data_IF_506504412148
#
_entry.id   IF_506504412148
#
_cell.length_a   1.000
_cell.length_b   1.000
_cell.length_c   1.000
_cell.angle_alpha   90.00
_cell.angle_beta   90.00
_cell.angle_gamma   90.00
#
_symmetry.space_group_name_H-M   'P 1'
#
loop_
_entity.id
_entity.type
_entity.pdbx_description
1 polymer ?
#
# COMPACT_ATOMS: atom_id res chain seq x y z
N UNK A 1 6.95 -19.06 -20.72
CA UNK A 1 5.81 -19.73 -19.98
C UNK A 1 5.53 -18.19 -18.87
N UNK A 2 5.74 -17.07 -18.36
CA UNK A 2 5.07 -16.03 -18.19
C UNK A 2 3.94 -15.70 -18.44
N UNK A 3 3.93 -15.57 -19.68
CA UNK A 3 3.27 -14.54 -20.66
C UNK A 3 1.54 -15.08 -20.56
N UNK A 4 1.84 -17.00 -20.31
CA UNK A 4 0.74 -17.76 -20.46
C UNK A 4 0.01 -17.81 -19.04
N UNK A 5 0.72 -17.93 -18.15
CA UNK A 5 0.50 -17.82 -16.59
C UNK A 5 -0.13 -16.38 -15.90
N UNK A 6 0.53 -15.45 -16.62
CA UNK A 6 0.17 -14.11 -16.22
C UNK A 6 -1.08 -13.56 -16.19
N UNK A 7 -1.95 -13.93 -17.39
CA UNK A 7 -3.45 -13.18 -17.46
C UNK A 7 -4.31 -14.07 -16.18
N UNK A 8 -4.26 -15.45 -15.76
CA UNK A 8 -4.59 -15.96 -14.80
C UNK A 8 -4.31 -15.62 -13.75
N UNK A 9 -2.95 -15.38 -13.25
CA UNK A 9 -2.66 -14.49 -11.69
C UNK A 9 -3.66 -12.98 -12.06
N UNK A 10 -2.87 -12.51 -12.96
CA UNK A 10 -3.92 -11.25 -13.15
C UNK A 10 -5.64 -11.32 -12.92
N UNK A 11 -6.36 -12.45 -13.03
CA UNK A 11 -7.58 -12.35 -12.73
C UNK A 11 -8.18 -12.75 -11.58
N UNK A 12 -7.18 -13.59 -11.07
CA UNK A 12 -7.60 -14.22 -9.56
C UNK A 12 -7.21 -13.36 -8.79
N UNK A 13 -6.05 -12.20 -8.62
CA UNK A 13 -5.78 -11.72 -8.41
C UNK A 13 -6.86 -10.24 -8.01
N UNK A 14 -7.14 -10.00 -9.10
CA UNK A 14 -8.59 -8.90 -9.10
C UNK A 14 -9.59 -9.71 -8.44
N UNK A 15 -10.11 -10.80 -8.36
CA UNK A 15 -11.50 -11.70 -8.16
C UNK A 15 -11.06 -11.16 -6.93
N UNK A 16 -10.18 -11.43 -6.14
CA UNK A 16 -9.82 -11.60 -4.64
C UNK A 16 -9.81 -10.63 -3.87
N UNK A 17 -9.33 -9.48 -4.84
CA UNK A 17 -8.86 -8.32 -4.08
C UNK A 17 -10.49 -7.32 -4.38
N UNK A 18 -10.96 -7.36 -5.41
CA UNK A 18 -12.73 -7.08 -5.46
C UNK A 18 -13.49 -7.57 -4.11
N UNK A 19 -13.30 -8.80 -4.98
CA UNK A 19 -14.23 -9.90 -3.53
C UNK A 19 -14.06 -9.32 -2.84
N UNK A 20 -12.99 -8.96 -1.53
CA UNK A 20 -12.10 -8.51 -0.13
C UNK A 20 -11.96 -7.14 0.08
N UNK A 21 -12.28 -6.47 -1.13
CA UNK A 21 -12.73 -4.39 -0.57
C UNK A 21 -14.45 -4.74 -0.67
N UNK A 22 -14.70 -5.64 -1.64
CA UNK A 22 -16.80 -5.89 -1.16
C UNK A 22 -16.87 -6.41 0.19
N UNK A 23 -16.57 -7.47 0.68
CA UNK A 23 -16.48 -7.45 1.79
C UNK A 23 -16.14 -6.99 3.35
N UNK A 24 -15.09 -6.61 2.84
CA UNK A 24 -14.35 -5.44 3.93
C UNK A 24 -15.53 -3.98 4.09
N UNK A 25 -15.83 -3.45 2.48
CA UNK A 25 -16.38 -1.52 2.81
C UNK A 25 -17.85 -2.41 3.07
N UNK A 26 -18.48 -3.25 2.65
CA UNK A 26 -19.93 -3.21 2.83
C UNK A 26 -20.35 -4.20 3.74
N UNK A 27 -19.59 -5.31 4.11
CA UNK A 27 -20.71 -6.38 4.73
C UNK A 27 -19.81 -6.46 6.34
N UNK A 28 -18.55 -5.47 6.34
CA UNK A 28 -17.88 -5.21 7.55
C UNK A 28 -18.98 -4.77 8.93
N UNK A 29 -18.86 -5.30 10.17
CA UNK A 29 -19.64 -4.99 11.35
C UNK A 29 -19.09 -3.55 11.35
N UNK A 30 -20.08 -2.37 12.13
CA UNK A 30 -19.44 -1.22 12.52
C UNK A 30 -18.43 -1.46 13.85
N UNK A 31 -17.25 -1.01 14.00
CA UNK A 31 -16.35 -1.23 15.02
C UNK A 31 -16.98 -0.15 16.31
N UNK A 32 -16.61 -0.87 17.78
CA UNK A 32 -17.20 -0.24 18.32
C UNK A 32 -16.55 1.06 19.10
N UNK A 33 -15.58 1.26 18.14
CA UNK A 33 -15.11 2.70 18.77
C UNK A 33 -14.98 3.55 17.37
N UNK A 34 -14.82 3.20 16.60
CA UNK A 34 -14.93 3.72 15.02
C UNK A 34 -15.97 3.95 14.45
N UNK A 35 -16.96 3.02 15.05
CA UNK A 35 -18.29 2.58 13.53
C UNK A 35 -18.12 2.43 12.49
N UNK A 36 -18.97 2.96 11.62
CA UNK A 36 -18.05 2.30 10.12
C UNK A 36 -16.93 3.14 9.42
N UNK A 37 -16.07 4.23 10.46
CA UNK A 37 -14.79 4.41 9.79
C UNK A 37 -13.92 3.83 9.74
N UNK A 38 -13.91 2.65 10.39
CA UNK A 38 -13.25 0.74 10.37
C UNK A 38 -13.21 0.23 9.29
N UNK A 39 -14.30 0.35 8.24
CA UNK A 39 -14.61 -0.24 6.96
C UNK A 39 -13.03 0.46 6.55
N UNK A 40 -12.91 1.78 6.07
CA UNK A 40 -11.47 2.20 5.88
C UNK A 40 -10.02 1.36 5.74
N UNK A 41 -10.31 0.68 6.78
CA UNK A 41 -9.13 0.17 7.22
C UNK A 41 -8.41 -1.47 6.91
N UNK A 42 -9.61 -1.83 5.72
CA UNK A 42 -9.88 -2.84 4.94
C UNK A 42 -8.93 -2.66 3.68
N UNK A 43 -8.64 -1.15 3.52
CA UNK A 43 -7.94 -0.24 2.33
C UNK A 43 -6.59 0.28 2.67
N UNK A 44 -6.66 0.71 4.12
CA UNK A 44 -5.92 2.09 4.22
C UNK A 44 -4.29 0.46 5.16
N UNK A 45 -4.94 -0.77 5.85
CA UNK A 45 -3.96 -1.12 6.39
C UNK A 45 -2.62 -2.18 5.65
N UNK A 46 -3.83 -2.90 4.35
CA UNK A 46 -2.47 -3.59 3.80
C UNK A 46 -1.98 -2.71 2.77
N UNK A 47 -2.51 -1.06 1.80
CA UNK A 47 -1.43 -0.26 1.26
C UNK A 47 -0.22 0.26 2.29
N UNK A 48 -0.39 0.28 3.65
CA UNK A 48 0.24 0.71 4.42
C UNK A 48 1.83 0.07 4.44
N UNK A 49 1.37 -1.37 4.75
CA UNK A 49 2.29 -2.59 4.69
C UNK A 49 2.93 -2.79 3.32
N UNK A 50 1.95 -2.37 2.40
CA UNK A 50 2.78 -2.49 1.14
C UNK A 50 3.92 -1.48 0.67
N UNK A 51 3.44 -0.16 0.94
CA UNK A 51 4.25 1.12 0.42
C UNK A 51 5.42 1.21 1.08
N UNK A 52 5.45 0.53 2.68
CA UNK A 52 6.56 0.64 3.48
C UNK A 52 7.32 -0.80 2.81
N UNK A 53 6.60 -2.13 2.72
CA UNK A 53 7.33 -3.12 1.77
C UNK A 53 7.95 -2.29 0.83
N UNK A 54 7.37 -1.78 0.12
CA UNK A 54 7.91 -1.21 -1.17
C UNK A 54 9.45 -0.47 -1.66
N UNK A 55 9.31 0.39 -0.52
CA UNK A 55 10.64 1.35 -0.24
C UNK A 55 11.35 0.40 0.46
N UNK A 56 11.50 -0.67 1.12
CA UNK A 56 12.05 -1.10 1.81
C UNK A 56 12.86 -2.25 0.82
N UNK A 57 11.72 -2.72 -0.37
CA UNK A 57 13.06 -3.27 -1.16
C UNK A 57 13.54 -2.55 -2.46
N UNK A 58 13.38 -1.36 -2.26
CA UNK A 58 13.75 -0.26 -3.19
C UNK A 58 15.14 0.10 -2.28
N UNK A 59 15.43 -0.02 -0.80
CA UNK A 59 16.10 0.18 0.04
C UNK A 59 17.34 -1.08 -0.28
N UNK A 60 16.60 -1.82 -0.60
CA UNK A 60 17.19 -3.20 -0.59
C UNK A 60 17.90 -2.95 -1.81
N UNK A 61 17.34 -3.36 -3.24
CA UNK A 61 17.36 -3.13 -4.40
C UNK A 61 18.61 -1.92 -4.84
N UNK A 62 18.77 -0.39 -4.10
CA UNK A 62 19.66 -0.08 -4.59
C UNK A 62 21.19 -0.69 -3.23
N UNK A 63 21.06 -1.10 -2.20
CA UNK A 63 22.09 -1.25 -2.05
C UNK A 63 22.81 -2.97 -2.39
N UNK A 64 21.86 -3.47 -3.15
CA UNK A 64 22.47 -4.68 -4.14
C UNK A 64 23.00 -4.20 -5.27
N UNK A 65 22.78 -3.16 -5.91
CA UNK A 65 23.07 -2.46 -6.87
C UNK A 65 24.08 -1.83 -6.65
N UNK A 66 24.60 -0.77 -5.52
CA UNK A 66 25.63 0.03 -5.22
C UNK A 66 27.14 -1.11 -4.76
N UNK A 67 26.60 -1.78 -3.75
CA UNK A 67 27.51 -3.08 -3.56
C UNK A 67 28.06 -4.05 -4.44
N UNK A 68 27.23 -4.69 -5.11
CA UNK A 68 27.48 -6.00 -5.99
C UNK A 68 27.10 -5.49 -7.29
N UNK A 69 26.87 -4.44 -7.60
CA UNK A 69 25.97 -4.08 -9.42
C UNK A 69 25.53 -5.59 -9.88
N UNK A 70 24.63 -5.94 -9.25
CA UNK A 70 23.31 -6.67 -9.03
C UNK A 70 23.04 -6.29 -10.71
N UNK A 71 22.27 -6.82 -11.72
CA UNK A 71 22.19 -6.27 -12.86
C UNK A 71 20.38 -6.78 -12.91
N UNK A 72 19.89 -7.03 -11.96
CA UNK A 72 18.52 -7.49 -11.81
C UNK A 72 17.79 -6.59 -10.69
N UNK A 73 18.92 -6.35 -10.08
CA UNK A 73 18.56 -4.96 -8.64
C UNK A 73 18.20 -3.74 -9.65
N UNK A 74 18.78 -3.41 -10.62
CA UNK A 74 18.34 -1.99 -11.02
C UNK A 74 17.25 -2.37 -11.51
N UNK A 75 17.05 -3.22 -12.44
CA UNK A 75 15.44 -3.80 -12.84
C UNK A 75 14.08 -4.04 -12.07
N UNK A 76 14.52 -4.46 -10.93
CA UNK A 76 13.43 -3.98 -9.69
C UNK A 76 13.56 -3.06 -9.08
N UNK A 77 14.68 -2.42 -9.43
CA UNK A 77 13.81 -1.11 -8.47
C UNK A 77 13.69 -0.10 -9.73
N UNK A 78 13.51 -0.01 -10.81
CA UNK A 78 12.53 0.60 -12.06
C UNK A 78 10.82 0.36 -11.91
N UNK A 79 11.25 -1.16 -11.72
CA UNK A 79 9.73 -1.03 -11.82
C UNK A 79 9.04 -1.41 -10.09
N UNK A 80 9.69 -1.27 -9.42
CA UNK A 80 9.12 -1.13 -8.19
C UNK A 80 9.05 0.49 -7.70
N UNK A 81 9.19 1.56 -8.22
CA UNK A 81 9.19 2.79 -7.99
C UNK A 81 8.03 3.02 -8.33
N UNK A 82 7.35 3.29 -9.41
CA UNK A 82 6.23 3.47 -9.83
C UNK A 82 4.59 3.13 -9.21
N UNK A 83 5.23 1.39 -8.64
CA UNK A 83 4.27 0.90 -8.19
C UNK A 83 4.36 1.31 -6.76
N UNK A 84 5.52 1.14 -6.06
CA UNK A 84 5.78 1.97 -4.60
C UNK A 84 4.64 3.25 -4.30
N UNK A 85 4.80 4.03 -5.23
CA UNK A 85 4.28 5.62 -5.13
C UNK A 85 3.29 5.94 -5.22
N UNK A 86 2.77 5.07 -6.43
CA UNK A 86 0.78 4.33 -6.64
C UNK A 86 0.61 4.19 -4.96
N UNK A 87 0.67 3.06 -4.36
CA UNK A 87 -0.05 2.47 -3.31
C UNK A 87 0.85 3.52 -2.23
N UNK A 88 1.82 4.14 -2.04
CA UNK A 88 2.01 5.24 -0.79
C UNK A 88 0.81 6.57 -0.91
N UNK A 89 0.09 6.78 -2.32
CA UNK A 89 -0.13 7.84 -2.36
C UNK A 89 -1.61 7.33 -1.78
N UNK A 90 -2.22 6.29 -2.14
CA UNK A 90 -3.52 5.28 -2.01
C UNK A 90 -3.65 5.56 0.00
N UNK A 91 -2.14 4.83 0.14
CA UNK A 91 -2.40 4.88 1.77
C UNK A 91 -2.27 6.36 2.00
N UNK A 92 -1.90 7.29 1.70
CA UNK A 92 -1.78 9.18 2.34
C UNK A 92 -3.35 9.22 1.88
N UNK A 93 -4.42 9.10 1.14
CA UNK A 93 -5.34 9.85 1.03
C UNK A 93 -6.36 9.22 2.07
N UNK A 94 -6.27 6.95 2.13
CA UNK A 94 -6.90 6.64 2.82
C UNK A 94 -6.50 6.89 4.33
N UNK A 95 -5.29 7.41 4.88
CA UNK A 95 -4.92 7.58 6.15
C UNK A 95 -5.83 9.25 6.26
N UNK A 96 -5.49 9.80 5.14
CA UNK A 96 -6.04 11.10 5.13
C UNK A 96 -7.36 11.44 5.68
N UNK A 97 -7.87 10.30 5.10
CA UNK A 97 -10.14 10.33 4.70
C UNK A 97 -10.04 9.75 6.19
N UNK A 98 -9.41 8.62 6.82
CA UNK A 98 -9.90 8.26 7.95
C UNK A 98 -9.33 9.36 9.42
N UNK A 99 -8.44 9.89 9.32
CA UNK A 99 -8.10 10.88 10.08
C UNK A 99 -9.31 11.81 10.28
N UNK A 100 -9.78 12.33 9.76
CA UNK A 100 -10.97 13.55 9.73
C UNK A 100 -12.23 12.77 10.81
N UNK A 101 -12.82 11.68 11.10
CA UNK A 101 -13.57 11.25 12.05
C UNK A 101 -12.47 10.86 12.82
N UNK A 102 -11.66 10.95 13.11
CA UNK A 102 -10.96 10.08 14.14
C UNK A 102 -9.86 11.11 15.26
N UNK A 103 -9.56 11.88 14.29
CA UNK A 103 -8.88 13.47 15.01
C UNK A 103 -9.19 14.52 14.97
N UNK A 104 -10.52 14.56 14.37
CA UNK A 104 -10.86 16.10 13.82
C UNK A 104 -10.23 16.92 12.87
N UNK A 105 -9.13 16.29 12.45
CA UNK A 105 -7.98 16.92 11.14
C UNK A 105 -7.73 16.02 10.28
N UNK A 106 -7.50 16.13 8.91
CA UNK A 106 -6.89 15.75 7.96
C UNK A 106 -5.24 15.20 7.82
N UNK A 107 -4.71 15.67 8.55
CA UNK A 107 -3.06 15.11 8.87
C UNK A 107 -2.81 16.07 10.00
N UNK A 108 -1.94 15.65 10.51
CA UNK A 108 -0.92 15.67 11.92
C UNK A 108 0.54 15.88 11.28
N UNK A 109 1.22 17.01 11.95
CA UNK A 109 2.39 16.70 11.04
C UNK A 109 3.71 16.06 12.59
N UNK A 110 2.96 14.54 13.07
CA UNK A 110 3.95 13.89 13.71
C UNK A 110 5.11 13.33 13.09
N UNK A 111 6.19 12.82 13.35
CA UNK A 111 7.45 12.15 13.10
C UNK A 111 6.88 10.89 12.28
N UNK A 112 5.71 10.28 12.88
CA UNK A 112 5.49 8.85 11.79
C UNK A 112 4.68 9.37 10.35
N UNK A 113 3.62 10.31 10.88
CA UNK A 113 2.68 10.89 8.76
C UNK A 113 3.95 11.30 8.31
N UNK A 114 4.78 12.24 8.51
CA UNK A 114 5.87 13.06 8.31
C UNK A 114 6.64 11.98 7.37
N UNK A 115 7.47 11.05 8.19
CA UNK A 115 7.79 10.00 7.13
C UNK A 115 7.38 8.96 6.38
N UNK A 116 5.86 8.77 6.49
CA UNK A 116 5.77 8.41 4.97
C UNK A 116 5.04 9.07 4.08
N UNK A 117 4.91 10.48 4.20
CA UNK A 117 4.90 11.32 3.67
C UNK A 117 5.86 11.95 2.69
N UNK A 118 7.80 11.73 3.12
CA UNK A 118 8.25 12.09 2.80
C UNK A 118 9.25 10.82 1.47
N UNK A 119 8.95 9.61 2.39
CA UNK A 119 9.48 8.17 1.62
C UNK A 119 8.08 8.27 0.29
#
# INVERSE_FOLDING_TARGET
LGARIQPWLTWTALLFTLAGLGWGLFYSPADWQQGDSVRIMYVHVPAAILASSGYAALAVCGLLSLVWRHPLADLAAVEIGPVGACITALCLATGSLWGKPMWGTWWVWDARLTSVLVL
#
